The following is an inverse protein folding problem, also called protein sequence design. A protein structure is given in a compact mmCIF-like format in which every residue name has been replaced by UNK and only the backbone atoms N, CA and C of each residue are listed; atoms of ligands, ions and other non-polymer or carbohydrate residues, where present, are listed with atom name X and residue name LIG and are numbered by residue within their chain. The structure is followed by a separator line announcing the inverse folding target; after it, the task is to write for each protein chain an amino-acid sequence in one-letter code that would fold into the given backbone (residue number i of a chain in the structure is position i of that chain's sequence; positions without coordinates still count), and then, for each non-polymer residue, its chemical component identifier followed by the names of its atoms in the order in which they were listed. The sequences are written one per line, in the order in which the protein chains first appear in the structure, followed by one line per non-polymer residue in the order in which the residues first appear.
data_IF_610691932227
#
_entry.id   IF_610691932227
#
_cell.length_a   1.000
_cell.length_b   1.000
_cell.length_c   1.000
_cell.angle_alpha   90.00
_cell.angle_beta   90.00
_cell.angle_gamma   90.00
#
_symmetry.space_group_name_H-M   'P 1'
#
loop_
_entity.id
_entity.type
_entity.pdbx_description
1 polymer ?
#
# COMPACT_ATOMS: atom_id res chain seq x y z
N UNK A 1 6.61 1.45 -12.82
CA UNK A 1 5.51 2.23 -11.88
C UNK A 1 4.87 1.20 -11.07
N UNK A 2 4.11 0.01 -11.88
CA UNK A 2 2.82 -1.16 -11.04
C UNK A 2 3.71 -1.92 -9.94
N UNK A 3 4.78 -2.41 -10.58
CA UNK A 3 5.53 -3.94 -9.95
C UNK A 3 6.43 -3.08 -8.50
N UNK A 4 6.52 -1.54 -8.71
CA UNK A 4 7.16 -0.93 -7.71
C UNK A 4 6.46 -0.45 -6.17
N UNK A 5 4.95 -0.29 -7.03
CA UNK A 5 3.73 0.46 -6.10
C UNK A 5 3.47 -0.89 -5.33
N UNK A 6 3.15 -2.25 -6.15
CA UNK A 6 2.55 -3.14 -5.34
C UNK A 6 3.86 -3.77 -4.07
N UNK A 7 4.87 -3.57 -4.29
CA UNK A 7 6.09 -4.18 -3.22
C UNK A 7 5.90 -3.36 -2.33
N UNK A 8 6.16 -1.57 -2.62
CA UNK A 8 5.46 -0.70 -1.61
C UNK A 8 4.16 -0.86 -1.08
N UNK A 9 3.24 -1.01 -1.38
CA UNK A 9 2.16 -1.42 -0.85
C UNK A 9 2.09 -2.87 0.46
N UNK A 10 2.85 -3.92 -0.31
CA UNK A 10 2.69 -5.08 0.41
C UNK A 10 3.42 -4.77 1.99
N UNK A 11 5.33 -3.54 1.96
CA UNK A 11 5.95 -3.48 2.99
C UNK A 11 5.61 -2.33 3.52
N UNK A 12 4.31 -1.46 2.96
CA UNK A 12 3.63 -0.60 3.97
C UNK A 12 2.66 -1.55 4.86
N UNK A 13 1.90 -1.98 4.10
CA UNK A 13 0.88 -2.87 5.38
C UNK A 13 1.32 -4.21 5.96
N UNK A 14 2.78 -4.82 5.63
CA UNK A 14 3.11 -5.70 6.52
C UNK A 14 3.92 -4.17 8.05
N UNK A 15 4.70 -3.17 7.71
CA UNK A 15 4.90 -2.42 8.62
C UNK A 15 3.57 -1.48 9.52
N UNK A 16 2.50 -1.75 8.93
CA UNK A 16 1.25 -1.59 10.04
C UNK A 16 1.10 -2.80 11.03
N UNK A 17 1.18 -3.67 10.19
CA UNK A 17 0.87 -4.93 10.87
C UNK A 17 1.70 -5.09 12.26
N UNK A 18 3.45 -5.19 12.05
CA UNK A 18 4.43 -4.53 13.12
C UNK A 18 3.83 -3.58 14.09
N UNK A 19 3.32 -2.17 13.48
CA UNK A 19 3.39 -1.27 15.14
C UNK A 19 2.29 -1.45 15.66
N UNK A 20 1.07 -2.53 15.15
CA UNK A 20 -0.44 -2.79 15.60
C UNK A 20 0.24 -4.00 16.49
N UNK A 21 0.89 -4.86 16.04
CA UNK A 21 1.94 -6.09 17.62
C UNK A 21 2.42 -5.45 18.57
N UNK A 22 2.89 -3.81 18.05
CA UNK A 22 3.16 -3.37 19.52
C UNK A 22 2.02 -2.76 20.09
N UNK A 23 0.98 -2.65 19.75
CA UNK A 23 -0.13 -1.93 20.75
C UNK A 23 -0.95 -3.18 21.09
N UNK A 24 -0.99 -4.39 20.41
CA UNK A 24 -1.54 -6.12 21.05
C UNK A 24 -0.45 -6.39 22.38
N UNK A 25 0.74 -5.99 22.29
CA UNK A 25 1.42 -6.55 22.95
C UNK A 25 2.73 -7.96 22.83
N UNK A 26 2.33 -8.00 21.43
CA UNK A 26 3.08 -9.17 21.33
C UNK A 26 4.94 -8.68 20.58
N UNK A 27 4.81 -7.51 20.20
CA UNK A 27 6.00 -6.71 20.30
C UNK A 27 6.72 -5.70 21.65
N UNK A 28 7.40 -6.06 21.97
CA UNK A 28 7.77 -4.61 23.39
C UNK A 28 7.58 -3.18 23.06
N UNK A 29 7.40 -2.36 23.61
CA UNK A 29 7.09 -0.94 23.86
C UNK A 29 8.35 -0.01 23.51
N UNK A 30 9.66 -0.63 23.44
CA UNK A 30 11.05 -0.29 23.12
C UNK A 30 10.63 0.23 21.22
N UNK A 31 10.16 -0.49 20.82
CA UNK A 31 10.08 -0.63 19.25
C UNK A 31 8.60 0.41 18.36
N UNK A 32 8.07 0.80 19.71
CA UNK A 32 7.39 2.18 19.12
C UNK A 32 7.45 3.36 18.33
N UNK A 33 8.74 4.00 18.31
CA UNK A 33 9.40 4.68 17.88
C UNK A 33 9.94 4.35 16.81
N UNK A 34 10.83 3.13 16.82
CA UNK A 34 11.54 2.90 15.42
C UNK A 34 10.99 2.61 14.31
N UNK A 35 9.46 1.58 15.01
CA UNK A 35 8.64 1.25 13.84
C UNK A 35 7.42 2.20 13.58
N UNK A 36 7.26 3.32 14.29
CA UNK A 36 6.80 4.56 14.24
C UNK A 36 6.96 5.34 12.74
N UNK A 37 8.21 5.49 13.17
CA UNK A 37 9.03 6.44 12.05
C UNK A 37 8.83 5.93 11.12
N UNK A 38 9.34 4.64 10.67
CA UNK A 38 9.61 3.07 9.37
C UNK A 38 8.58 3.17 9.41
N UNK A 39 7.04 3.29 9.41
CA UNK A 39 5.67 3.04 8.97
C UNK A 39 5.45 4.46 8.36
N UNK A 40 5.63 5.72 9.39
CA UNK A 40 4.99 6.63 8.50
C UNK A 40 5.99 7.21 7.53
N UNK A 41 7.04 7.00 7.15
CA UNK A 41 7.96 6.96 6.12
C UNK A 41 6.92 6.18 4.87
N UNK A 42 6.97 5.01 5.04
CA UNK A 42 6.16 3.91 3.92
C UNK A 42 5.20 4.58 3.75
N UNK A 43 4.22 4.90 4.74
CA UNK A 43 2.89 5.41 4.39
C UNK A 43 2.97 6.84 3.58
N UNK A 44 3.41 7.24 3.78
CA UNK A 44 3.69 8.93 2.80
C UNK A 44 4.30 7.95 1.47
N UNK A 45 5.05 7.73 1.48
CA UNK A 45 6.06 7.15 0.29
C UNK A 45 5.03 6.74 -0.50
N UNK A 46 3.95 5.56 0.26
CA UNK A 46 2.41 5.09 -0.01
C UNK A 46 1.45 5.76 -0.60
N UNK A 47 1.38 7.12 -0.26
CA UNK A 47 0.50 8.07 -0.90
C UNK A 47 1.11 9.14 -1.74
N UNK A 48 1.90 9.19 -1.86
CA UNK A 48 2.92 9.58 -3.18
C UNK A 48 2.79 8.72 -4.44
N UNK A 49 3.18 7.50 -3.90
CA UNK A 49 3.46 6.12 -5.14
C UNK A 49 1.70 5.82 -5.54
N UNK A 50 0.70 6.30 -4.97
CA UNK A 50 -0.92 6.08 -5.20
C UNK A 50 -1.34 6.94 -6.05
N UNK A 51 -0.89 8.14 -5.81
CA UNK A 51 -1.05 9.24 -6.84
C UNK A 51 -0.27 9.11 -7.42
N UNK A 52 0.62 9.21 -8.24
CA UNK A 52 1.40 8.82 -9.16
C UNK A 52 1.02 7.75 -9.82
N UNK A 53 0.51 6.32 -9.69
CA UNK A 53 0.28 5.14 -10.24
C UNK A 53 -1.79 5.49 -10.82
N UNK A 54 -1.96 6.14 -10.04
CA UNK A 54 -3.69 6.91 -10.16
C UNK A 54 -3.60 7.82 -11.46
N UNK A 55 -2.61 8.64 -11.66
CA UNK A 55 -2.37 9.56 -12.42
C UNK A 55 -2.52 8.82 -14.20
N UNK A 56 -1.06 8.16 -13.76
CA UNK A 56 -0.02 6.78 -15.05
C UNK A 56 -1.74 6.26 -15.80
N UNK A 57 -2.19 5.38 -14.59
CA UNK A 57 -3.39 4.91 -15.20
C UNK A 57 -4.80 5.63 -15.30
N UNK A 58 -4.86 6.79 -15.56
CA UNK A 58 -5.85 7.58 -15.45
C UNK A 58 -6.82 7.19 -14.48
N UNK A 59 -6.87 6.95 -13.39
CA UNK A 59 -7.54 6.40 -12.28
C UNK A 59 -8.65 7.68 -12.08
N UNK A 60 -9.71 7.72 -11.90
CA UNK A 60 -10.31 8.93 -11.48
C UNK A 60 -10.67 8.70 -9.65
N UNK A 61 -11.13 9.66 -9.05
CA UNK A 61 -11.12 9.67 -7.31
C UNK A 61 -12.03 8.11 -6.87
N UNK A 62 -12.91 7.60 -8.16
CA UNK A 62 -13.85 6.74 -7.73
C UNK A 62 -12.66 5.40 -7.37
N UNK A 63 -11.43 5.12 -8.05
CA UNK A 63 -10.66 4.00 -8.14
C UNK A 63 -9.49 4.26 -6.79
N UNK A 64 -9.08 5.87 -7.02
CA UNK A 64 -7.88 6.35 -5.70
C UNK A 64 -7.93 6.59 -4.64
N UNK A 65 -9.74 6.88 -4.47
CA UNK A 65 -9.82 7.23 -3.09
C UNK A 65 -10.04 5.74 -2.48
N UNK A 66 -10.24 4.57 -2.71
CA UNK A 66 -10.76 3.17 -2.08
C UNK A 66 -9.21 2.60 -1.68
N UNK A 67 -8.27 3.24 -3.02
CA UNK A 67 -6.53 3.02 -2.74
C UNK A 67 -6.41 3.43 -1.39
N UNK A 68 -6.38 4.75 -1.26
CA UNK A 68 -5.80 5.32 -0.38
C UNK A 68 -6.52 5.12 1.19
N UNK A 69 -7.89 5.24 1.56
CA UNK A 69 -8.44 4.15 2.52
C UNK A 69 -8.14 3.12 2.57
N UNK A 70 -7.68 1.99 2.07
CA UNK A 70 -7.18 0.72 2.24
C UNK A 70 -5.72 0.91 2.68
N UNK A 71 -4.77 1.73 2.90
CA UNK A 71 -3.62 1.99 3.47
C UNK A 71 -3.70 2.52 5.31
N UNK A 72 -4.84 2.68 5.54
CA UNK A 72 -5.45 2.96 6.81
C UNK A 72 -6.27 1.80 7.69
N UNK A 73 -6.41 0.79 6.85
CA UNK A 73 -7.33 -0.14 7.31
C UNK A 73 -6.34 -1.45 7.60
N UNK A 74 -6.32 -2.28 8.84
CA UNK A 74 -5.30 -3.19 8.36
C UNK A 74 -6.05 -4.32 8.04
N UNK A 75 -5.12 -5.26 7.32
CA UNK A 75 -4.61 -5.63 6.15
C UNK A 75 -5.54 -5.88 5.06
N UNK A 76 -5.90 -4.52 4.44
CA UNK A 76 -6.83 -4.09 3.09
C UNK A 76 -5.68 -3.68 1.98
N UNK A 77 -4.55 -3.78 2.29
CA UNK A 77 -3.08 -4.40 1.00
C UNK A 77 -3.57 -5.28 0.97
N UNK A 78 -3.98 -6.42 1.00
CA UNK A 78 -4.34 -7.63 0.50
C UNK A 78 -5.17 -7.71 -0.68
N UNK A 79 -6.37 -6.80 -0.33
CA UNK A 79 -7.51 -6.65 -1.26
C UNK A 79 -6.76 -5.99 -2.60
N UNK A 80 -5.98 -5.04 -2.05
CA UNK A 80 -4.90 -3.90 -2.84
C UNK A 80 -4.27 -4.79 -3.83
N UNK A 81 -3.35 -5.80 -3.11
CA UNK A 81 -2.85 -6.73 -4.30
C UNK A 81 -3.05 -7.29 -5.23
N UNK A 82 -4.53 -7.66 -4.47
CA UNK A 82 -5.42 -8.56 -5.36
C UNK A 82 -6.12 -7.62 -6.92
N UNK A 83 -6.59 -6.47 -6.38
CA UNK A 83 -7.24 -5.26 -7.42
C UNK A 83 -5.72 -5.27 -7.92
N UNK A 84 -4.50 -4.81 -7.71
CA UNK A 84 -3.35 -3.97 -8.53
C UNK A 84 -2.85 -5.26 -9.47
N UNK A 85 -3.31 -6.84 -8.96
CA UNK A 85 -2.78 -8.01 -9.83
C UNK A 85 -3.65 -8.10 -11.13
N UNK A 86 -4.91 -7.48 -10.83
CA UNK A 86 -6.15 -7.92 -11.80
C UNK A 86 -6.01 -6.52 -13.00
N UNK A 87 -5.65 -5.66 -12.62
CA UNK A 87 -5.71 -4.39 -13.05
C UNK A 87 -4.27 -4.85 -14.46
N UNK A 88 -2.94 -5.20 -13.78
CA UNK A 88 -2.17 -5.47 -14.78
C UNK A 88 -2.59 -6.55 -15.85
N UNK A 89 -3.63 -6.99 -15.98
CA UNK A 89 -3.98 -8.06 -16.63
C UNK A 89 -4.64 -7.60 -18.04
N UNK A 90 -5.12 -6.45 -17.67
CA UNK A 90 -6.32 -6.22 -18.69
C UNK A 90 -5.34 -5.13 -19.56
N UNK A 91 -4.06 -4.48 -19.16
CA UNK A 91 -3.94 -3.35 -20.23
C UNK A 91 -2.29 -4.41 -21.33
N UNK A 92 -2.41 -4.97 -21.54
CA UNK A 92 -1.85 -6.19 -22.47
C UNK A 92 -1.76 -5.58 -23.81
N UNK A 93 -1.46 -4.29 -24.68
CA UNK A 93 -1.38 -4.72 -25.79
C UNK A 93 -1.61 -5.78 -26.74
N UNK A 94 -2.30 -6.55 -27.35
CA UNK A 94 -2.44 -7.86 -28.28
C UNK A 94 -1.34 -7.53 -29.43
N UNK A 95 -0.01 -8.63 -28.84
CA UNK A 95 1.07 -8.88 -30.22
C UNK A 95 0.23 -8.44 -31.40
N UNK A 96 0.75 -7.48 -32.40
CA UNK A 96 0.31 -7.18 -33.83
C UNK A 96 1.56 -8.41 -34.46
#
# INVERSE_FOLDING_TARGET
MLSAFRVLSIVEGLSFLLILSVTIGWISRVYVFPLGISHGLLFVLYLIGSMMLAHQRRWGLGIWLPLFLASVIPLAFIAVELFLRRSAGEHQPEPQ
#
